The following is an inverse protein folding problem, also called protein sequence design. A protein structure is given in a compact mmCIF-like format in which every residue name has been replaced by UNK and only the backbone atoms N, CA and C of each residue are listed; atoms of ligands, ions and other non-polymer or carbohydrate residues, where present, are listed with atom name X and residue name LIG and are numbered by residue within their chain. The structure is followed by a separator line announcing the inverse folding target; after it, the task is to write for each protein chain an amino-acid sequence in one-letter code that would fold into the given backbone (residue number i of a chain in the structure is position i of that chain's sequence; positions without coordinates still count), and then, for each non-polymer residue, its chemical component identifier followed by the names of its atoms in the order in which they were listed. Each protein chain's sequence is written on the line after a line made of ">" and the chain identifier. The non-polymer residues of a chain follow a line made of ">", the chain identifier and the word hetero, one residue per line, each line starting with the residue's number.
data_IF_618007508435
#
_entry.id   IF_618007508435
#
_cell.length_a   1.000
_cell.length_b   1.000
_cell.length_c   1.000
_cell.angle_alpha   90.00
_cell.angle_beta   90.00
_cell.angle_gamma   90.00
#
_symmetry.space_group_name_H-M   'P 1'
#
loop_
_entity.id
_entity.type
_entity.pdbx_description
1 polymer ?
#
# COMPACT_ATOMS: atom_id res chain seq x y z
N UNK A 1 -41.19 18.47 1.65
CA UNK A 1 -39.64 18.25 1.63
C UNK A 1 -38.42 19.34 2.15
N UNK A 2 -37.67 19.52 3.16
CA UNK A 2 -37.03 20.46 4.14
C UNK A 2 -35.99 19.55 3.72
N UNK A 3 -34.90 19.96 2.78
CA UNK A 3 -33.52 19.73 3.10
C UNK A 3 -32.92 20.81 3.76
N UNK A 4 -32.42 20.86 5.14
CA UNK A 4 -31.61 22.09 5.70
C UNK A 4 -30.22 21.11 5.55
N UNK A 5 -29.47 21.87 4.44
CA UNK A 5 -28.09 21.09 4.42
C UNK A 5 -27.40 22.61 5.35
N UNK A 6 -26.81 21.70 6.54
CA UNK A 6 -25.30 22.62 7.01
C UNK A 6 -23.95 22.50 6.57
N UNK A 7 -23.56 23.83 6.24
CA UNK A 7 -22.22 23.47 5.56
C UNK A 7 -21.64 24.50 6.89
N UNK A 8 -20.80 24.01 7.35
CA UNK A 8 -19.37 24.21 8.22
C UNK A 8 -17.86 24.43 7.21
N UNK A 9 -17.72 25.93 6.68
CA UNK A 9 -17.12 26.52 6.49
C UNK A 9 -16.06 27.11 7.56
N UNK A 10 -15.20 27.14 7.96
CA UNK A 10 -13.83 28.20 8.30
C UNK A 10 -13.66 29.49 8.28
N UNK A 11 -13.18 30.05 8.64
CA UNK A 11 -13.87 31.01 9.59
C UNK A 11 -13.95 32.14 9.27
N UNK A 12 -15.69 32.44 9.03
CA UNK A 12 -15.76 34.02 7.99
C UNK A 12 -17.31 33.49 8.55
N UNK A 13 -17.90 34.09 9.81
CA UNK A 13 -18.91 34.55 9.89
C UNK A 13 -19.73 34.74 8.79
N UNK A 14 -21.14 34.18 8.56
CA UNK A 14 -22.57 34.54 8.31
C UNK A 14 -23.62 33.54 8.73
N UNK A 15 -24.39 34.04 9.36
CA UNK A 15 -25.95 33.33 9.36
C UNK A 15 -26.52 32.68 8.28
N UNK A 16 -27.19 31.20 9.08
CA UNK A 16 -28.18 30.92 9.09
C UNK A 16 -28.33 29.94 10.02
N UNK A 17 -29.66 30.51 10.84
CA UNK A 17 -29.98 30.11 11.76
C UNK A 17 -31.24 28.77 11.59
N UNK A 18 -30.45 27.73 12.73
CA UNK A 18 -31.71 27.01 13.56
C UNK A 18 -30.70 26.19 14.64
N UNK A 19 -30.54 26.43 16.11
CA UNK A 19 -29.79 25.83 16.83
C UNK A 19 -30.47 24.75 17.05
N UNK A 20 -29.17 23.73 17.30
CA UNK A 20 -29.90 22.34 18.36
C UNK A 20 -27.75 22.29 19.30
N UNK A 21 -28.06 22.18 20.10
CA UNK A 21 -26.46 22.13 20.23
C UNK A 21 -26.42 20.39 21.35
N UNK A 22 -25.12 20.40 20.54
CA UNK A 22 -24.75 19.07 20.67
C UNK A 22 -23.10 18.63 19.89
N UNK A 23 -21.97 19.53 20.74
CA UNK A 23 -20.48 19.71 20.90
C UNK A 23 -20.00 17.49 20.53
N UNK A 24 -20.11 17.34 18.84
CA UNK A 24 -18.82 16.00 19.16
C UNK A 24 -17.69 16.29 18.39
N UNK A 25 -17.11 16.63 18.96
CA UNK A 25 -15.41 17.27 18.34
C UNK A 25 -14.89 15.53 18.34
N UNK A 26 -15.25 15.17 17.18
CA UNK A 26 -14.72 14.18 16.94
C UNK A 26 -13.27 14.38 16.11
N UNK A 27 -12.46 14.09 16.70
CA UNK A 27 -10.27 14.11 16.55
C UNK A 27 -10.25 12.80 16.13
N UNK A 28 -10.81 11.76 14.82
CA UNK A 28 -10.16 10.30 14.37
C UNK A 28 -8.99 10.53 13.64
N UNK A 29 -7.77 10.38 13.68
CA UNK A 29 -6.76 10.06 12.91
C UNK A 29 -6.66 11.11 11.82
N UNK A 30 -6.06 12.09 11.90
CA UNK A 30 -5.19 12.89 10.87
C UNK A 30 -5.72 13.57 9.54
N UNK A 31 -7.29 13.42 9.72
CA UNK A 31 -7.90 14.36 8.60
C UNK A 31 -8.71 15.61 9.44
N UNK A 32 -8.89 16.95 8.84
CA UNK A 32 -9.66 17.76 9.07
C UNK A 32 -11.18 17.70 8.86
N UNK A 33 -12.33 17.45 9.59
CA UNK A 33 -13.77 17.80 8.95
C UNK A 33 -13.79 19.07 8.05
N UNK A 34 -14.35 18.87 6.92
CA UNK A 34 -14.36 19.98 6.26
C UNK A 34 -15.74 20.78 5.91
N UNK A 35 -16.90 19.47 5.99
CA UNK A 35 -17.83 19.43 6.06
C UNK A 35 -18.91 18.23 6.98
N UNK A 36 -19.98 18.61 6.95
CA UNK A 36 -21.02 18.17 7.87
C UNK A 36 -22.35 18.20 7.29
N UNK A 37 -22.76 17.28 7.00
CA UNK A 37 -23.99 17.37 6.23
C UNK A 37 -25.19 16.29 6.86
N UNK A 38 -26.00 16.93 7.75
CA UNK A 38 -27.21 16.11 8.27
C UNK A 38 -28.51 16.18 7.25
N UNK A 39 -28.54 14.58 6.28
CA UNK A 39 -30.46 14.72 5.81
C UNK A 39 -31.34 14.49 7.00
N UNK A 40 -32.18 15.34 7.08
CA UNK A 40 -33.45 14.80 7.57
C UNK A 40 -34.39 14.79 7.15
N UNK A 41 -35.14 13.06 7.31
CA UNK A 41 -36.30 12.52 6.59
C UNK A 41 -37.38 12.69 7.64
N UNK A 42 -38.46 13.15 6.90
CA UNK A 42 -39.88 13.18 7.91
C UNK A 42 -39.63 13.72 9.43
N UNK A 43 -38.60 14.72 9.85
CA UNK A 43 -38.39 15.18 11.01
C UNK A 43 -37.62 14.66 12.01
N UNK A 44 -37.14 13.66 11.42
CA UNK A 44 -36.15 12.27 12.24
C UNK A 44 -34.60 12.80 11.56
N UNK A 45 -33.68 13.03 12.01
CA UNK A 45 -32.06 13.13 11.23
C UNK A 45 -32.04 11.05 10.95
N UNK A 46 -31.83 11.04 9.55
CA UNK A 46 -31.89 9.48 8.78
C UNK A 46 -30.43 9.63 8.76
N UNK A 47 -29.76 10.14 7.72
CA UNK A 47 -28.50 10.45 7.54
C UNK A 47 -27.16 11.83 7.98
N UNK A 48 -26.06 11.09 7.85
CA UNK A 48 -25.20 12.13 8.39
C UNK A 48 -24.18 12.00 7.50
N UNK A 49 -23.81 12.91 6.90
CA UNK A 49 -22.46 12.87 6.03
C UNK A 49 -21.32 13.14 6.81
N UNK A 50 -20.30 12.61 6.59
CA UNK A 50 -18.68 13.58 6.91
C UNK A 50 -17.60 13.79 6.16
N UNK A 51 -17.48 15.12 5.58
CA UNK A 51 -16.26 15.18 4.36
C UNK A 51 -15.41 15.16 5.23
N UNK A 52 -13.91 14.53 4.82
CA UNK A 52 -12.94 14.96 5.43
C UNK A 52 -11.52 15.36 4.57
N UNK A 53 -11.14 16.16 4.80
CA UNK A 53 -10.07 16.71 4.24
C UNK A 53 -8.44 16.21 5.18
N UNK A 54 -7.91 16.25 3.63
CA UNK A 54 -6.20 15.53 3.72
C UNK A 54 -5.11 16.01 3.34
N UNK A 55 -4.31 16.98 3.32
CA UNK A 55 -3.50 17.93 2.96
C UNK A 55 -2.27 16.60 2.32
N UNK A 56 -2.22 16.04 1.36
CA UNK A 56 -1.17 15.13 1.06
C UNK A 56 -0.10 15.75 0.12
N UNK A 57 1.08 16.17 0.88
CA UNK A 57 2.13 16.33 0.43
C UNK A 57 3.11 15.56 -0.61
N UNK A 58 3.90 16.34 -2.12
CA UNK A 58 4.52 15.15 -2.58
C UNK A 58 5.23 14.21 -1.71
N UNK A 59 5.88 13.30 -1.92
CA UNK A 59 6.73 12.68 -0.99
C UNK A 59 7.29 11.28 -1.70
N UNK A 60 8.94 11.36 -1.81
CA UNK A 60 9.62 9.99 -2.13
C UNK A 60 8.87 8.78 -2.69
N UNK A 61 8.49 8.71 -3.95
CA UNK A 61 7.90 7.53 -4.44
C UNK A 61 6.42 7.68 -5.16
N UNK A 62 6.27 9.08 -4.91
CA UNK A 62 4.89 9.58 -5.39
C UNK A 62 5.31 9.78 -7.06
N UNK A 63 4.20 9.58 -8.02
CA UNK A 63 4.26 9.43 -9.41
C UNK A 63 3.80 10.59 -10.29
N UNK A 64 4.72 11.27 -11.00
CA UNK A 64 4.31 12.34 -11.56
C UNK A 64 4.56 12.11 -13.45
N UNK A 65 3.39 12.88 -13.89
CA UNK A 65 3.63 12.49 -15.74
C UNK A 65 3.60 13.88 -16.50
N UNK A 66 4.31 13.87 -17.67
CA UNK A 66 4.07 15.19 -18.26
C UNK A 66 2.86 14.70 -19.27
N UNK A 67 2.44 15.76 -20.11
CA UNK A 67 1.57 15.42 -20.86
C UNK A 67 1.94 14.28 -22.51
N UNK A 68 3.29 14.11 -22.66
CA UNK A 68 3.52 13.44 -23.19
C UNK A 68 3.65 11.72 -23.11
N UNK A 69 3.08 11.23 -21.84
CA UNK A 69 3.01 10.48 -21.55
C UNK A 69 4.40 9.43 -20.56
N UNK A 70 5.24 10.45 -20.21
CA UNK A 70 6.61 10.36 -19.72
C UNK A 70 6.03 10.31 -18.16
N UNK A 71 5.86 8.94 -17.51
CA UNK A 71 5.48 8.83 -16.41
C UNK A 71 6.98 8.52 -15.45
N UNK A 72 7.37 9.11 -14.05
CA UNK A 72 8.39 9.16 -13.37
C UNK A 72 8.52 8.83 -11.88
N UNK A 73 8.61 8.64 -11.25
CA UNK A 73 8.77 8.31 -10.01
C UNK A 73 9.62 9.47 -8.95
N UNK A 74 9.27 10.17 -8.06
CA UNK A 74 9.79 10.79 -7.68
C UNK A 74 11.13 9.95 -6.74
N UNK A 75 12.06 10.33 -7.21
CA UNK A 75 13.50 9.08 -6.47
C UNK A 75 13.84 9.83 -5.28
N UNK A 76 14.06 11.19 -5.19
CA UNK A 76 14.80 12.02 -4.09
C UNK A 76 14.20 13.38 -4.23
N UNK A 77 13.81 13.87 -2.95
CA UNK A 77 13.90 15.17 -2.90
C UNK A 77 15.13 16.26 -2.87
N UNK A 78 15.79 16.74 -3.67
CA UNK A 78 16.90 17.88 -3.11
C UNK A 78 16.79 19.21 -2.94
N UNK A 79 17.55 18.95 -2.26
CA UNK A 79 17.69 21.43 -1.71
C UNK A 79 18.10 21.62 -2.76
N UNK A 80 17.47 23.50 -2.51
CA UNK A 80 17.89 23.93 -3.84
C UNK A 80 18.96 24.10 -3.83
N UNK A 81 20.10 24.34 -3.02
CA UNK A 81 21.53 24.27 -3.08
C UNK A 81 22.10 23.40 -3.44
N UNK A 82 21.74 22.35 -3.56
CA UNK A 82 22.34 21.13 -4.23
C UNK A 82 21.89 20.93 -5.56
N UNK A 83 21.10 21.37 -6.35
CA UNK A 83 20.34 21.88 -7.39
C UNK A 83 21.35 22.31 -8.40
N UNK A 84 21.39 21.95 -9.88
CA UNK A 84 22.34 23.03 -10.97
C UNK A 84 20.97 24.72 -10.84
N UNK A 85 21.65 25.54 -11.02
CA UNK A 85 21.27 26.39 -11.46
C UNK A 85 21.91 26.92 -12.76
N UNK A 86 20.77 28.20 -13.56
CA UNK A 86 21.13 28.77 -14.55
C UNK A 86 22.07 30.39 -13.80
N UNK A 87 22.42 30.76 -15.16
CA UNK A 87 22.80 31.97 -15.12
C UNK A 87 22.20 33.18 -14.92
N UNK A 88 21.12 32.75 -14.81
CA UNK A 88 19.65 33.81 -14.49
C UNK A 88 19.57 33.54 -12.64
N UNK A 89 19.86 32.71 -12.06
CA UNK A 89 20.14 31.88 -10.85
C UNK A 89 18.86 31.10 -10.59
N UNK A 90 18.46 30.79 -11.99
CA UNK A 90 16.91 29.86 -12.04
C UNK A 90 17.26 28.45 -11.68
N UNK A 91 16.64 27.67 -10.34
CA UNK A 91 16.94 26.25 -9.83
C UNK A 91 15.46 25.63 -10.48
N UNK A 92 15.84 24.33 -10.93
CA UNK A 92 14.93 23.74 -11.32
C UNK A 92 13.84 22.88 -11.00
N UNK A 93 13.02 23.06 -10.82
CA UNK A 93 11.35 22.01 -9.71
C UNK A 93 11.65 20.49 -10.00
N UNK A 94 11.96 20.24 -11.04
CA UNK A 94 12.06 18.60 -11.58
C UNK A 94 13.22 18.59 -12.98
N UNK A 95 13.84 17.51 -12.51
CA UNK A 95 15.24 16.72 -12.97
C UNK A 95 14.70 15.83 -13.92
N UNK A 96 14.59 15.76 -15.34
CA UNK A 96 14.26 14.33 -16.10
C UNK A 96 15.47 14.02 -16.46
N UNK A 97 15.57 12.30 -16.91
CA UNK A 97 17.32 11.88 -17.02
C UNK A 97 16.85 12.02 -18.49
N UNK A 98 17.85 12.50 -19.65
CA UNK A 98 18.03 12.12 -21.01
C UNK A 98 17.92 10.80 -21.71
N UNK A 99 18.46 9.78 -20.45
CA UNK A 99 18.31 8.47 -21.17
C UNK A 99 16.66 7.94 -21.26
N UNK A 100 15.69 8.69 -21.25
CA UNK A 100 14.17 8.53 -21.03
C UNK A 100 13.65 8.94 -22.36
N UNK A 101 14.10 9.56 -22.98
CA UNK A 101 13.87 9.79 -24.49
C UNK A 101 13.98 9.24 -25.36
N UNK A 102 15.31 8.41 -26.06
CA UNK A 102 15.59 7.40 -27.07
C UNK A 102 14.69 6.24 -26.72
N UNK A 103 14.31 5.80 -26.17
CA UNK A 103 13.98 4.88 -25.75
C UNK A 103 12.21 5.04 -26.06
N UNK A 104 11.89 6.05 -25.57
CA UNK A 104 10.19 6.48 -26.05
C UNK A 104 9.72 7.34 -27.11
N UNK A 105 10.42 8.00 -27.29
CA UNK A 105 10.69 8.73 -28.74
C UNK A 105 9.38 9.85 -28.26
N UNK A 106 9.69 10.65 -27.14
CA UNK A 106 8.63 11.99 -26.79
C UNK A 106 8.98 12.93 -27.05
N UNK A 107 9.32 13.48 -28.70
CA UNK A 107 9.53 14.27 -29.07
C UNK A 107 9.32 16.09 -29.21
N UNK A 108 7.65 15.29 -28.70
CA UNK A 108 6.35 16.23 -28.08
C UNK A 108 6.62 17.22 -27.07
N UNK A 109 7.74 16.15 -25.82
CA UNK A 109 7.62 17.17 -24.62
C UNK A 109 9.13 17.97 -24.48
N UNK A 110 9.75 17.76 -25.81
CA UNK A 110 10.97 19.03 -26.01
C UNK A 110 10.62 19.63 -26.60
N UNK A 111 10.22 19.49 -27.41
CA UNK A 111 8.94 21.21 -28.19
C UNK A 111 8.10 21.51 -27.20
N UNK A 112 7.31 20.67 -26.02
CA UNK A 112 6.67 21.88 -25.58
C UNK A 112 7.92 22.38 -24.35
N UNK A 113 8.72 21.67 -23.94
CA UNK A 113 9.54 22.62 -22.71
C UNK A 113 10.34 23.74 -24.25
N UNK A 114 10.06 23.98 -25.28
CA UNK A 114 11.09 25.38 -25.76
C UNK A 114 9.37 26.16 -26.18
N UNK A 115 8.47 25.75 -26.13
CA UNK A 115 7.41 26.62 -26.46
C UNK A 115 6.92 26.96 -25.12
N UNK A 116 6.83 26.31 -23.81
CA UNK A 116 6.39 27.09 -22.74
C UNK A 116 7.45 27.95 -21.91
N UNK A 117 9.17 27.83 -22.28
CA UNK A 117 9.65 28.85 -22.12
C UNK A 117 9.97 30.05 -22.50
N UNK A 118 9.57 29.85 -24.26
CA UNK A 118 9.17 31.06 -24.89
C UNK A 118 8.11 31.87 -24.54
N UNK A 119 6.90 31.31 -23.99
CA UNK A 119 5.55 31.70 -23.31
C UNK A 119 6.04 32.31 -22.18
N UNK A 120 6.62 31.86 -21.50
CA UNK A 120 6.54 32.00 -20.07
C UNK A 120 7.40 33.68 -20.41
N UNK A 121 7.84 33.87 -21.11
CA UNK A 121 8.97 35.43 -21.89
C UNK A 121 8.32 36.65 -22.14
N UNK A 122 7.62 35.53 -23.28
CA UNK A 122 6.70 36.62 -23.91
C UNK A 122 5.05 37.04 -23.72
N UNK A 123 5.03 36.20 -22.61
CA UNK A 123 3.77 35.82 -21.91
C UNK A 123 2.86 36.04 -22.84
N UNK A 124 2.70 34.94 -23.79
CA UNK A 124 1.86 34.34 -24.47
C UNK A 124 1.45 33.03 -24.66
N UNK A 125 0.31 32.54 -25.00
CA UNK A 125 0.06 31.13 -24.85
C UNK A 125 0.04 31.10 -26.19
N UNK A 126 0.72 29.73 -26.51
CA UNK A 126 1.09 29.06 -27.92
C UNK A 126 0.21 28.09 -27.91
N UNK A 127 -0.61 27.81 -28.77
CA UNK A 127 -1.41 26.81 -29.22
C UNK A 127 -0.81 25.51 -29.94
N UNK A 128 -1.13 24.46 -28.97
CA UNK A 128 -0.60 23.12 -29.26
C UNK A 128 -1.28 21.86 -30.06
N UNK A 129 -2.15 22.67 -30.36
CA UNK A 129 -3.21 21.95 -31.65
C UNK A 129 -2.30 21.14 -32.40
N UNK A 130 -2.63 19.85 -32.66
CA UNK A 130 -2.10 18.81 -33.90
C UNK A 130 -2.37 19.53 -34.97
N UNK A 131 -1.03 19.19 -36.33
CA UNK A 131 -1.15 19.68 -37.16
C UNK A 131 -0.98 21.14 -37.79
N UNK A 132 -0.58 21.85 -36.93
CA UNK A 132 -0.27 23.11 -37.74
C UNK A 132 1.16 23.72 -37.63
N UNK A 133 1.88 22.57 -37.65
CA UNK A 133 3.34 22.79 -38.07
C UNK A 133 3.57 21.83 -39.05
N UNK A 134 4.11 22.33 -40.54
CA UNK A 134 4.58 21.35 -41.59
C UNK A 134 6.34 20.97 -41.53
N UNK A 135 6.88 20.56 -42.70
CA UNK A 135 7.81 20.00 -43.00
C UNK A 135 8.84 21.31 -43.44
N UNK A 136 7.86 22.29 -43.96
CA UNK A 136 8.60 23.37 -44.37
C UNK A 136 8.63 24.66 -43.12
N UNK A 137 8.09 24.03 -42.17
CA UNK A 137 7.98 25.05 -40.71
C UNK A 137 8.17 24.17 -39.82
N UNK A 138 8.77 23.99 -38.97
CA UNK A 138 9.15 22.99 -37.94
C UNK A 138 8.69 23.69 -37.07
N UNK A 139 8.12 23.22 -35.43
CA UNK A 139 8.29 23.64 -34.56
C UNK A 139 9.64 24.19 -33.57
N UNK A 140 10.42 23.49 -34.12
CA UNK A 140 11.44 23.78 -33.99
C UNK A 140 12.01 25.66 -33.82
N UNK A 141 11.55 25.30 -35.23
CA UNK A 141 12.53 26.66 -35.87
C UNK A 141 11.74 27.45 -35.31
N UNK A 142 10.19 27.87 -35.05
CA UNK A 142 9.52 28.68 -34.88
C UNK A 142 10.35 29.00 -33.47
N UNK A 143 9.56 28.02 -32.55
CA UNK A 143 9.78 28.50 -30.86
C UNK A 143 11.58 29.06 -31.11
N UNK A 144 12.65 28.40 -31.62
CA UNK A 144 13.80 28.71 -31.36
C UNK A 144 14.23 30.48 -31.67
N UNK A 145 13.71 30.90 -33.00
CA UNK A 145 13.24 32.11 -33.19
C UNK A 145 13.20 32.87 -32.79
N UNK A 146 11.75 32.67 -31.57
CA UNK A 146 11.17 33.17 -30.57
C UNK A 146 12.20 33.25 -28.91
N UNK A 147 12.83 32.21 -28.61
CA UNK A 147 13.85 32.27 -27.60
C UNK A 147 14.74 32.84 -28.20
N UNK A 148 15.97 32.99 -29.32
CA UNK A 148 16.54 34.10 -30.03
C UNK A 148 16.45 35.54 -29.71
N UNK A 149 15.43 35.54 -30.13
CA UNK A 149 14.86 36.55 -30.66
C UNK A 149 14.94 37.53 -28.43
N UNK A 150 14.34 36.66 -27.73
CA UNK A 150 14.67 36.92 -26.20
C UNK A 150 15.66 36.75 -25.88
N UNK A 151 16.89 36.52 -26.68
CA UNK A 151 18.33 36.66 -25.80
C UNK A 151 18.35 35.18 -25.31
N UNK A 152 17.86 34.11 -25.43
CA UNK A 152 18.19 32.56 -25.47
C UNK A 152 19.20 31.68 -26.20
N UNK A 153 19.36 30.72 -26.24
CA UNK A 153 20.05 29.80 -27.26
C UNK A 153 18.82 29.34 -28.03
N UNK A 154 19.18 29.39 -29.53
CA UNK A 154 17.80 29.04 -30.07
C UNK A 154 17.30 27.53 -29.80
N UNK A 155 18.37 26.39 -29.26
CA UNK A 155 17.83 24.95 -29.07
C UNK A 155 17.23 24.87 -27.94
N UNK A 156 17.19 25.96 -26.88
CA UNK A 156 17.13 26.03 -25.48
C UNK A 156 17.94 25.49 -24.68
N UNK A 157 18.92 25.58 -25.02
CA UNK A 157 19.77 25.32 -23.82
C UNK A 157 20.47 26.08 -23.48
N UNK A 158 21.03 25.70 -22.20
CA UNK A 158 21.43 27.28 -20.92
C UNK A 158 22.66 26.49 -20.76
N UNK A 159 23.64 27.12 -20.18
CA UNK A 159 24.67 26.94 -19.42
C UNK A 159 24.43 27.23 -17.79
N UNK A 160 24.52 25.47 -17.43
CA UNK A 160 24.05 25.68 -15.83
C UNK A 160 25.58 25.45 -15.29
N UNK A 161 25.21 25.51 -13.69
CA UNK A 161 26.54 25.73 -12.97
C UNK A 161 26.16 24.67 -11.52
N UNK A 162 27.15 23.77 -11.45
CA UNK A 162 26.69 22.99 -10.34
C UNK A 162 26.78 23.14 -9.02
N UNK A 163 25.43 22.41 -8.16
CA UNK A 163 24.68 22.77 -7.07
C UNK A 163 25.99 22.83 -6.03
N UNK A 164 27.17 21.41 -6.54
CA UNK A 164 27.88 21.05 -5.23
C UNK A 164 29.28 22.07 -5.39
N UNK A 165 29.42 21.75 -6.58
CA UNK A 165 30.71 22.00 -6.94
C UNK A 165 30.68 23.68 -7.29
N UNK A 166 30.09 24.35 -7.56
CA UNK A 166 29.70 25.91 -8.35
C UNK A 166 30.58 25.72 -9.50
N UNK A 167 31.07 25.04 -9.96
CA UNK A 167 31.50 25.06 -11.32
C UNK A 167 30.55 24.91 -12.47
N UNK A 168 30.76 25.98 -13.86
CA UNK A 168 29.87 25.57 -15.08
C UNK A 168 30.23 24.25 -15.39
N UNK A 169 29.02 23.42 -16.20
CA UNK A 169 28.59 22.25 -16.58
C UNK A 169 29.52 22.13 -17.77
N UNK A 170 29.98 21.06 -18.36
CA UNK A 170 30.92 21.07 -19.21
C UNK A 170 30.03 21.30 -20.55
N UNK A 171 28.39 20.89 -20.50
CA UNK A 171 27.73 20.98 -21.94
C UNK A 171 26.44 21.85 -21.18
N UNK A 172 25.88 22.18 -22.38
CA UNK A 172 24.43 23.26 -22.09
C UNK A 172 23.28 22.53 -21.48
N UNK A 173 22.64 22.58 -20.69
CA UNK A 173 21.71 21.90 -20.42
C UNK A 173 20.24 22.49 -20.84
N UNK A 174 19.40 21.31 -21.63
CA UNK A 174 18.36 21.79 -21.88
C UNK A 174 17.79 21.76 -20.82
N UNK A 175 16.63 22.99 -21.03
CA UNK A 175 16.14 23.76 -19.99
C UNK A 175 14.71 24.85 -20.10
N UNK A 176 14.07 24.76 -19.50
CA UNK A 176 12.52 25.14 -19.88
C UNK A 176 11.17 24.86 -19.22
N UNK A 177 9.98 25.00 -19.57
CA UNK A 177 9.12 24.91 -18.65
C UNK A 177 8.21 23.89 -19.35
N UNK A 178 7.79 22.83 -18.53
CA UNK A 178 6.59 21.65 -18.87
C UNK A 178 5.97 21.46 -18.13
N UNK A 179 4.68 21.25 -18.76
CA UNK A 179 3.10 21.06 -18.12
C UNK A 179 3.16 19.52 -17.48
N UNK A 180 3.52 19.84 -15.66
CA UNK A 180 3.21 18.26 -14.93
C UNK A 180 1.92 18.15 -14.38
N UNK A 181 2.01 16.88 -14.31
CA UNK A 181 0.82 16.51 -13.68
C UNK A 181 1.16 15.23 -12.53
N UNK A 182 0.16 15.26 -11.44
CA UNK A 182 0.55 14.02 -10.00
C UNK A 182 -0.13 13.42 -10.27
N UNK A 183 0.30 12.02 -9.92
CA UNK A 183 -0.95 10.84 -10.55
C UNK A 183 -1.33 10.55 -8.93
N UNK A 184 -2.40 10.33 -9.04
CA UNK A 184 -3.57 9.84 -7.47
C UNK A 184 -2.89 8.34 -6.97
N UNK A 185 -2.20 7.88 -7.61
CA UNK A 185 -1.33 6.57 -6.82
C UNK A 185 -0.38 6.99 -6.06
N UNK A 186 -0.26 7.24 -4.80
CA UNK A 186 0.27 8.12 -3.92
C UNK A 186 1.18 6.76 -3.22
N UNK A 187 2.27 6.32 -2.84
CA UNK A 187 3.26 5.72 -1.96
C UNK A 187 3.37 5.60 -0.30
N UNK A 188 2.50 6.47 -0.25
CA UNK A 188 2.18 6.34 1.72
C UNK A 188 1.15 5.08 1.34
N UNK A 189 0.09 5.67 0.23
CA UNK A 189 -1.02 4.11 0.70
C UNK A 189 -0.75 2.52 -0.25
N UNK A 190 0.67 2.81 0.00
CA UNK A 190 1.26 1.58 -0.53
C UNK A 190 2.03 0.57 0.32
N UNK A 191 3.26 1.09 1.13
CA UNK A 191 3.69 -0.01 2.07
C UNK A 191 2.85 -0.73 2.82
N UNK A 192 3.42 -1.87 3.50
CA UNK A 192 2.43 -2.73 4.30
C UNK A 192 3.69 -3.98 4.84
N UNK A 193 3.73 -3.41 6.76
CA UNK A 193 4.51 -4.50 7.44
C UNK A 193 3.82 -5.29 8.09
N UNK A 194 4.48 -6.43 8.64
CA UNK A 194 3.65 -7.35 9.53
C UNK A 194 4.59 -7.75 10.33
N UNK A 195 4.86 -7.96 11.54
CA UNK A 195 5.46 -9.53 12.43
C UNK A 195 4.62 -10.78 12.58
N UNK A 196 3.55 -10.02 14.03
CA UNK A 196 2.01 -10.80 13.97
C UNK A 196 1.08 -10.16 13.34
N UNK A 197 0.34 -11.13 13.65
CA UNK A 197 -1.23 -10.27 13.14
C UNK A 197 -1.98 -11.40 13.24
N UNK A 198 -3.70 -10.80 12.96
CA UNK A 198 -4.69 -11.97 13.14
C UNK A 198 -4.48 -12.70 11.93
N UNK A 199 -5.16 -13.73 12.13
CA UNK A 199 -4.94 -15.20 11.34
C UNK A 199 -6.80 -15.84 10.96
N UNK A 200 -6.67 -16.38 9.82
CA UNK A 200 -8.13 -16.84 9.02
C UNK A 200 -8.39 -17.95 10.53
N UNK A 201 -9.80 -18.46 10.52
CA UNK A 201 -10.12 -19.21 11.18
C UNK A 201 -10.11 -20.31 10.60
N UNK A 202 -10.10 -20.17 9.35
CA UNK A 202 -10.68 -21.87 8.50
C UNK A 202 -9.03 -22.05 8.40
N UNK A 203 -7.95 -21.52 7.92
CA UNK A 203 -6.53 -21.95 7.66
C UNK A 203 -5.84 -21.84 8.76
N UNK A 204 -6.09 -21.04 9.49
CA UNK A 204 -5.30 -20.48 10.34
C UNK A 204 -3.91 -19.66 10.32
N UNK A 205 -4.12 -19.33 8.98
CA UNK A 205 -2.44 -18.38 8.05
C UNK A 205 -3.00 -17.06 8.29
N UNK A 206 -2.01 -15.92 7.95
CA UNK A 206 -2.27 -14.88 7.34
C UNK A 206 -3.82 -13.90 7.13
N UNK A 207 -4.50 -13.45 7.31
CA UNK A 207 -5.63 -12.78 6.83
C UNK A 207 -4.91 -12.17 5.49
N UNK A 208 -5.94 -12.18 4.40
CA UNK A 208 -5.42 -10.86 3.32
C UNK A 208 -5.44 -9.59 3.31
N UNK A 209 -5.13 -9.05 2.86
CA UNK A 209 -5.13 -7.44 2.91
C UNK A 209 -4.71 -6.58 3.94
N UNK A 210 -4.10 -5.51 3.29
CA UNK A 210 -3.36 -4.10 4.17
C UNK A 210 -4.37 -3.69 5.45
N UNK A 211 -5.49 -3.02 4.86
CA UNK A 211 -6.29 -2.56 6.04
C UNK A 211 -6.01 -3.35 7.46
N UNK A 212 -6.41 -4.48 7.14
CA UNK A 212 -6.63 -5.61 8.30
C UNK A 212 -5.18 -6.17 9.07
N UNK A 213 -4.13 -5.82 8.77
CA UNK A 213 -2.65 -5.57 8.68
C UNK A 213 -2.64 -7.59 8.19
N UNK A 214 -2.70 -7.66 6.97
CA UNK A 214 -2.92 -9.11 6.30
C UNK A 214 -1.37 -9.39 5.90
N UNK A 215 -0.82 -10.86 5.68
CA UNK A 215 0.58 -10.88 5.68
C UNK A 215 0.95 -10.69 4.05
N UNK A 216 2.15 -10.83 3.83
CA UNK A 216 2.48 -11.05 2.40
C UNK A 216 2.41 -12.13 2.20
N UNK A 217 2.11 -12.66 0.64
CA UNK A 217 1.63 -13.92 -0.05
C UNK A 217 2.85 -14.81 -0.20
N UNK A 218 3.78 -15.17 0.05
CA UNK A 218 4.90 -16.14 -0.72
C UNK A 218 4.30 -17.36 -1.37
N UNK A 219 4.34 -17.29 -2.90
CA UNK A 219 3.65 -18.08 -3.43
C UNK A 219 4.84 -18.82 -3.85
N UNK A 220 3.87 -19.95 -5.19
CA UNK A 220 4.94 -20.88 -5.95
C UNK A 220 6.24 -20.02 -6.26
N UNK A 221 5.99 -19.41 -7.36
CA UNK A 221 7.45 -19.11 -7.41
C UNK A 221 8.70 -18.69 -6.62
N UNK A 222 7.99 -18.19 -5.55
CA UNK A 222 8.95 -17.80 -4.82
C UNK A 222 9.36 -19.05 -4.05
N UNK A 223 8.60 -19.68 -3.57
CA UNK A 223 9.17 -21.04 -3.04
C UNK A 223 10.41 -21.72 -3.99
N UNK A 224 9.68 -22.02 -5.77
CA UNK A 224 10.83 -22.54 -6.65
C UNK A 224 11.99 -21.71 -6.43
N UNK A 225 11.86 -20.43 -6.18
CA UNK A 225 13.66 -19.41 -6.61
C UNK A 225 14.06 -20.31 -5.16
N UNK A 226 13.77 -20.27 -3.85
CA UNK A 226 14.32 -20.48 -2.61
C UNK A 226 14.82 -21.58 -2.50
N UNK A 227 14.12 -22.68 -2.93
CA UNK A 227 14.40 -24.15 -3.48
C UNK A 227 15.62 -24.11 -4.40
N UNK A 228 15.47 -23.22 -5.30
CA UNK A 228 16.72 -23.41 -6.26
C UNK A 228 17.85 -23.17 -5.99
N UNK A 229 18.30 -22.21 -4.57
CA UNK A 229 19.19 -21.67 -3.98
C UNK A 229 19.73 -23.30 -2.82
N UNK A 230 19.03 -23.95 -3.03
CA UNK A 230 19.52 -25.50 -2.19
C UNK A 230 19.27 -24.67 -0.73
N UNK A 231 18.39 -23.85 -0.43
CA UNK A 231 18.31 -23.15 1.17
C UNK A 231 17.10 -24.21 1.84
N UNK A 232 16.52 -25.27 2.00
CA UNK A 232 15.30 -25.99 3.09
C UNK A 232 15.27 -25.27 4.19
N UNK A 233 15.98 -24.65 4.92
CA UNK A 233 16.14 -24.22 6.11
C UNK A 233 14.76 -22.73 6.00
N UNK A 234 15.38 -22.06 5.00
CA UNK A 234 14.42 -21.06 4.40
C UNK A 234 12.95 -21.09 4.24
N UNK A 235 12.94 -22.23 3.41
CA UNK A 235 11.91 -22.74 2.56
C UNK A 235 10.54 -23.20 3.67
N UNK A 236 10.97 -24.41 4.95
CA UNK A 236 10.63 -24.62 6.07
C UNK A 236 10.38 -23.27 6.81
N UNK A 237 10.80 -22.21 6.89
CA UNK A 237 10.95 -21.22 8.14
C UNK A 237 9.72 -19.87 7.65
N UNK A 238 9.60 -19.97 5.94
CA UNK A 238 8.54 -19.18 5.48
C UNK A 238 7.06 -19.65 5.35
N UNK A 239 7.11 -21.14 5.05
CA UNK A 239 5.43 -22.29 4.95
C UNK A 239 5.45 -22.28 5.76
N UNK A 240 6.12 -22.96 7.05
CA UNK A 240 6.04 -23.90 8.19
C UNK A 240 5.79 -22.82 9.23
N UNK A 241 7.13 -22.35 9.59
CA UNK A 241 7.24 -21.98 10.97
C UNK A 241 6.67 -20.55 11.33
N UNK A 242 6.60 -19.54 10.32
CA UNK A 242 6.14 -18.30 10.58
C UNK A 242 4.31 -18.22 9.71
N UNK A 243 3.80 -19.39 9.25
CA UNK A 243 2.85 -19.48 8.66
C UNK A 243 1.76 -20.15 9.19
N UNK A 244 1.40 -21.53 9.60
CA UNK A 244 0.52 -22.13 9.95
C UNK A 244 0.87 -23.63 10.78
N UNK A 245 2.31 -23.19 11.39
CA UNK A 245 2.59 -24.55 12.36
C UNK A 245 1.84 -24.77 13.13
N UNK A 246 0.98 -25.97 13.35
CA UNK A 246 0.49 -26.59 14.72
C UNK A 246 0.97 -27.41 15.14
N UNK A 247 0.51 -27.99 16.65
CA UNK A 247 0.86 -28.84 17.42
C UNK A 247 -0.45 -29.31 16.77
N UNK A 248 -0.32 -31.06 16.64
CA UNK A 248 -1.40 -31.50 16.40
C UNK A 248 -1.00 -33.25 17.05
N UNK A 249 -2.21 -33.99 17.34
CA UNK A 249 -2.15 -35.16 18.33
C UNK A 249 -2.62 -35.97 17.07
N UNK A 250 -1.85 -37.02 16.82
CA UNK A 250 -1.84 -38.71 15.93
C UNK A 250 -1.82 -39.56 16.70
N UNK A 251 -2.65 -40.38 16.07
CA UNK A 251 -2.89 -41.88 16.66
C UNK A 251 -1.52 -42.95 15.69
N UNK A 252 -0.60 -43.54 16.08
CA UNK A 252 0.37 -44.25 15.44
C UNK A 252 -0.63 -45.45 14.60
N UNK A 253 -0.89 -46.02 15.43
CA UNK A 253 -2.10 -47.35 14.79
C UNK A 253 -2.89 -46.73 13.36
N UNK A 254 -3.84 -46.21 13.80
CA UNK A 254 -4.70 -46.20 12.68
C UNK A 254 -4.23 -44.76 11.86
N UNK A 255 -3.21 -44.02 12.09
CA UNK A 255 -2.67 -42.87 11.10
C UNK A 255 -3.23 -41.96 10.84
N UNK A 256 -4.59 -41.92 11.70
CA UNK A 256 -5.29 -40.54 11.16
C UNK A 256 -5.14 -39.44 12.38
N UNK A 257 -4.83 -38.11 12.07
CA UNK A 257 -4.82 -36.87 12.74
C UNK A 257 -6.43 -36.42 13.80
N UNK A 258 -7.62 -37.09 12.57
CA UNK A 258 -8.33 -36.16 13.19
C UNK A 258 -9.77 -37.06 14.81
N UNK A 259 -8.92 -38.40 14.93
CA UNK A 259 -9.42 -39.36 15.72
C UNK A 259 -9.08 -38.73 17.27
N UNK A 260 -7.93 -38.51 17.27
CA UNK A 260 -7.24 -38.26 19.18
C UNK A 260 -8.61 -37.13 19.24
N UNK A 261 -9.49 -37.18 19.87
CA UNK A 261 -9.80 -36.53 20.72
C UNK A 261 -9.45 -36.19 22.31
N UNK A 262 -9.71 -35.09 22.88
CA UNK A 262 -9.41 -35.33 24.26
C UNK A 262 -11.21 -34.76 25.26
N UNK A 263 -11.42 -36.25 25.86
CA UNK A 263 -12.18 -36.29 26.68
C UNK A 263 -12.12 -35.03 27.71
N UNK A 264 -13.11 -34.08 27.74
CA UNK A 264 -13.49 -33.15 29.01
C UNK A 264 -14.39 -33.69 30.27
N UNK A 265 -13.68 -34.92 31.11
CA UNK A 265 -14.39 -35.43 32.38
C UNK A 265 -14.93 -33.98 32.87
N UNK A 266 -16.25 -33.59 32.71
CA UNK A 266 -16.53 -32.65 34.49
C UNK A 266 -16.68 -33.82 35.31
N UNK A 267 -15.76 -33.33 36.33
CA UNK A 267 -15.93 -33.71 37.84
C UNK A 267 -17.44 -32.64 38.25
N UNK A 268 -17.98 -34.29 38.78
CA UNK A 268 -18.89 -34.53 39.39
C UNK A 268 -18.62 -33.75 40.69
N UNK A 269 -19.34 -32.57 41.09
CA UNK A 269 -19.37 -31.70 42.45
C UNK A 269 -18.42 -30.32 42.39
N UNK A 270 -18.09 -29.73 41.33
CA UNK A 270 -17.59 -28.78 40.80
C UNK A 270 -18.28 -27.78 40.87
N UNK A 271 -19.93 -28.11 41.02
CA UNK A 271 -20.67 -26.49 41.39
C UNK A 271 -20.89 -26.01 42.54
N UNK A 272 -20.46 -26.27 43.77
CA UNK A 272 -21.13 -25.85 44.67
C UNK A 272 -19.86 -25.24 45.61
N UNK A 273 -18.55 -25.05 44.90
CA UNK A 273 -17.70 -24.34 45.06
C UNK A 273 -17.51 -23.20 44.79
N UNK A 274 -18.35 -22.26 44.32
CA UNK A 274 -18.04 -21.17 43.29
C UNK A 274 -19.06 -19.70 44.08
N UNK A 275 -18.66 -19.91 45.17
CA UNK A 275 -19.14 -18.82 45.72
C UNK A 275 -18.34 -17.90 46.43
N UNK A 276 -16.80 -18.59 46.73
CA UNK A 276 -15.38 -17.74 47.54
C UNK A 276 -14.22 -18.23 47.01
N UNK A 277 -13.80 -18.12 46.00
CA UNK A 277 -12.08 -17.51 45.60
C UNK A 277 -12.42 -16.83 43.99
N UNK A 278 -11.82 -15.93 44.17
CA UNK A 278 -11.28 -15.30 43.41
C UNK A 278 -9.78 -15.69 43.09
N UNK A 279 -9.51 -16.54 41.89
CA UNK A 279 -8.19 -17.20 41.30
C UNK A 279 -8.56 -17.00 39.97
N UNK A 280 -7.70 -16.29 38.81
CA UNK A 280 -8.17 -16.47 37.64
C UNK A 280 -6.39 -17.33 37.64
N UNK A 281 -6.51 -18.48 37.69
CA UNK A 281 -5.01 -18.82 37.43
C UNK A 281 -5.97 -20.31 36.13
N UNK A 282 -4.59 -20.05 35.04
CA UNK A 282 -4.81 -20.72 33.81
C UNK A 282 -4.39 -22.40 34.54
N UNK A 283 -4.58 -22.99 35.40
CA UNK A 283 -4.22 -24.12 36.03
C UNK A 283 -4.68 -25.06 35.59
N UNK A 284 -5.61 -25.82 34.66
CA UNK A 284 -7.09 -26.48 34.05
C UNK A 284 -6.73 -27.47 32.92
N UNK A 285 -5.75 -27.56 32.16
CA UNK A 285 -5.61 -28.15 31.26
C UNK A 285 -3.88 -28.96 31.44
N UNK A 286 -3.14 -28.64 31.97
CA UNK A 286 -1.88 -29.57 32.55
C UNK A 286 -1.90 -31.22 32.72
N UNK A 287 -2.35 -31.89 32.35
CA UNK A 287 -2.41 -33.18 32.45
C UNK A 287 -3.58 -34.21 31.75
N UNK A 288 -4.59 -33.47 30.19
CA UNK A 288 -5.08 -34.24 30.01
C UNK A 288 -4.39 -34.88 28.76
N UNK A 289 -4.11 -36.37 28.62
CA UNK A 289 -4.14 -37.11 27.73
C UNK A 289 -4.62 -37.45 26.40
N UNK A 290 -4.70 -37.13 25.23
CA UNK A 290 -5.27 -37.17 23.83
C UNK A 290 -5.96 -38.68 23.94
N UNK A 291 -6.92 -39.14 23.46
CA UNK A 291 -7.66 -40.74 23.52
C UNK A 291 -8.09 -40.69 22.04
N UNK A 292 -7.24 -42.06 21.32
CA UNK A 292 -7.65 -41.98 19.80
C UNK A 292 -9.40 -42.55 20.14
N UNK A 293 -10.49 -42.16 19.20
CA UNK A 293 -11.56 -42.63 19.55
C UNK A 293 -11.77 -44.08 18.60
N UNK A 294 -11.09 -44.22 17.62
CA UNK A 294 -10.80 -45.63 16.81
C UNK A 294 -10.18 -46.64 17.84
N UNK A 295 -8.91 -46.01 18.22
CA UNK A 295 -8.19 -47.38 19.06
C UNK A 295 -8.15 -47.27 20.39
N UNK A 296 -9.47 -46.57 21.28
CA UNK A 296 -9.60 -46.49 22.37
C UNK A 296 -8.68 -46.63 23.35
N UNK A 297 -7.50 -45.94 22.76
CA UNK A 297 -6.26 -46.24 23.94
C UNK A 297 -5.39 -44.96 23.52
N UNK A 298 -5.04 -44.43 25.04
CA UNK A 298 -4.16 -43.08 24.79
C UNK A 298 -2.73 -43.38 24.47
N UNK A 299 -2.17 -45.26 24.61
CA UNK A 299 -0.59 -45.42 24.60
C UNK A 299 -0.24 -45.20 22.76
N UNK A 300 -1.09 -44.82 21.78
CA UNK A 300 -0.49 -44.92 20.26
C UNK A 300 -0.92 -43.45 19.91
N UNK A 301 -0.96 -42.57 20.86
CA UNK A 301 -1.03 -40.93 20.48
C UNK A 301 -0.06 -40.46 20.63
N UNK A 302 0.58 -39.56 19.52
CA UNK A 302 1.61 -38.60 19.64
C UNK A 302 1.43 -37.66 18.91
N UNK A 303 2.05 -36.33 19.62
CA UNK A 303 2.07 -34.94 19.00
C UNK A 303 2.90 -34.20 18.25
N UNK A 304 2.72 -33.86 16.87
CA UNK A 304 3.87 -34.03 15.64
C UNK A 304 3.71 -32.36 15.23
N UNK A 305 4.27 -31.85 14.75
CA UNK A 305 3.91 -30.53 14.36
C UNK A 305 3.81 -30.56 12.45
N UNK A 306 2.71 -30.22 12.72
CA UNK A 306 2.07 -30.48 11.05
C UNK A 306 1.64 -29.09 10.65
N UNK A 307 1.75 -28.14 9.33
CA UNK A 307 0.48 -27.26 9.00
C UNK A 307 -0.99 -27.48 9.68
N UNK A 308 -1.02 -26.29 9.85
CA UNK A 308 -3.33 -26.49 10.05
C UNK A 308 -3.95 -26.69 8.79
N UNK A 309 -3.13 -26.68 8.26
CA UNK A 309 -3.81 -26.64 6.70
C UNK A 309 -3.79 -27.96 6.41
N UNK A 310 -2.94 -29.05 6.89
CA UNK A 310 -3.08 -30.21 5.93
C UNK A 310 -4.43 -30.78 7.31
N UNK A 311 -4.45 -30.21 8.23
CA UNK A 311 -5.88 -30.79 9.16
C UNK A 311 -6.75 -30.41 8.13
N UNK A 312 -7.02 -29.46 8.16
CA UNK A 312 -8.33 -28.75 7.10
C UNK A 312 -8.20 -29.97 5.72
N UNK A 313 -7.26 -30.44 5.01
CA UNK A 313 -6.75 -30.71 3.99
C UNK A 313 -7.79 -32.38 4.49
N UNK A 314 -6.92 -32.85 5.64
CA UNK A 314 -7.59 -34.33 5.70
C UNK A 314 -9.58 -33.85 6.15
N UNK A 315 -9.96 -33.09 6.88
CA UNK A 315 -11.32 -32.77 7.06
C UNK A 315 -12.12 -32.99 5.84
N UNK A 316 -11.32 -32.11 4.66
CA UNK A 316 -11.94 -32.43 3.28
C UNK A 316 -12.06 -33.49 2.77
N UNK A 317 -11.62 -34.17 2.55
CA UNK A 317 -10.82 -35.24 2.14
C UNK A 317 -11.93 -36.50 2.90
N UNK A 318 -12.41 -36.60 4.26
CA UNK A 318 -13.07 -37.28 4.90
C UNK A 318 -14.55 -37.18 4.97
N UNK A 319 -15.09 -35.79 4.88
CA UNK A 319 -16.37 -35.35 3.72
C UNK A 319 -15.96 -36.14 2.72
N UNK A 320 -15.37 -36.20 1.57
CA UNK A 320 -16.05 -36.85 0.51
C UNK A 320 -15.23 -38.34 0.78
N UNK A 321 -15.66 -39.14 2.18
CA UNK A 321 -15.33 -40.79 2.20
C UNK A 321 -13.25 -41.04 1.77
N UNK A 322 -13.14 -40.18 1.57
CA UNK A 322 -11.41 -40.65 1.19
C UNK A 322 -10.65 -40.29 2.84
N UNK A 323 -9.63 -41.37 2.80
CA UNK A 323 -9.27 -41.55 4.15
C UNK A 323 -7.81 -41.20 3.89
N UNK A 324 -6.82 -40.47 4.36
CA UNK A 324 -5.87 -40.03 4.67
C UNK A 324 -4.71 -41.07 6.02
N UNK A 325 -3.77 -41.35 5.42
CA UNK A 325 -3.17 -42.56 6.27
C UNK A 325 -1.45 -41.87 6.58
N UNK A 326 -1.19 -41.51 7.79
CA UNK A 326 -0.18 -40.73 8.05
C UNK A 326 0.41 -42.13 8.70
N UNK A 327 1.71 -42.57 8.35
CA UNK A 327 2.88 -43.57 8.83
C UNK A 327 4.20 -42.87 9.58
N UNK A 328 3.83 -43.02 11.04
CA UNK A 328 4.81 -42.01 12.01
C UNK A 328 5.84 -43.24 12.60
N UNK A 329 7.14 -42.68 11.92
CA UNK A 329 8.03 -43.54 12.18
C UNK A 329 8.58 -43.21 13.28
N UNK A 330 9.47 -43.52 14.65
CA UNK A 330 10.12 -43.00 15.54
C UNK A 330 11.53 -42.75 14.67
N UNK A 331 12.17 -41.15 14.60
CA UNK A 331 13.52 -40.89 14.05
C UNK A 331 14.35 -41.22 15.53
#
# INVERSE_FOLDING_TARGET
>A
SCCCAFFLKHPVFYDLACFMPGHVLGYFIGGLIVALVVACFRCSISHVFYYFYSMRKPTVGDKFASRAGQKGICSRLYAAEDLPWTDGGLVPDIIFNPHGFPSRMTIAMMVECMAGKGAAITGECFDASPFRFNEKQTSIDYFGSILEKAGYNYYGTETMFSGVTGEPMECGIFFGVIHYQRLRHMVSDKWQVRSTGPVDTITRQPIKGRRCGGGVRFGEMERDGVMAHGTSLLVQDRLFNCSDKARISMCKQCGSVLTPVIELKRRPGALTAAEGAGARGNQGLAGRRPICAICQTPRHVVVTHMPFTCLMLATQLAAMNVKIQFSVKAV
#
